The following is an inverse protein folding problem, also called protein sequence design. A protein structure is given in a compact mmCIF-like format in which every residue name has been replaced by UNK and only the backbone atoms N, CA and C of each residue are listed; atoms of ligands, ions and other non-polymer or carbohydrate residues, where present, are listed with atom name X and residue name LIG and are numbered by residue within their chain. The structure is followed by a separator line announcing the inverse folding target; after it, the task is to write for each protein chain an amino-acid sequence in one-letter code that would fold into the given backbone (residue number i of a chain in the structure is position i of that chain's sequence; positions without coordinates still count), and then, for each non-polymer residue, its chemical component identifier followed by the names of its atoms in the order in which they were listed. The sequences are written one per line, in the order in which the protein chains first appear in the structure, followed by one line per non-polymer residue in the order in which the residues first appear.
data_IF_340965858706
#
_entry.id   IF_340965858706
#
_cell.length_a   1.000
_cell.length_b   1.000
_cell.length_c   1.000
_cell.angle_alpha   90.00
_cell.angle_beta   90.00
_cell.angle_gamma   90.00
#
_symmetry.space_group_name_H-M   'P 1'
#
loop_
_entity.id
_entity.type
_entity.pdbx_description
1 polymer ?
#
# COMPACT_ATOMS: atom_id res chain seq x y z
N UNK A 1 77.01 62.06 -13.44
CA UNK A 1 76.28 60.59 -15.01
C UNK A 1 75.07 61.39 -14.62
N UNK A 2 74.27 61.71 -15.95
CA UNK A 2 72.83 61.26 -15.71
C UNK A 2 72.56 60.37 -16.35
N UNK A 3 71.68 59.56 -16.23
CA UNK A 3 71.00 58.38 -16.94
C UNK A 3 69.47 58.15 -16.40
N UNK A 4 68.76 58.60 -16.93
CA UNK A 4 67.73 58.62 -17.24
C UNK A 4 66.11 57.82 -16.44
N UNK A 5 65.52 58.11 -15.69
CA UNK A 5 63.90 57.76 -15.44
C UNK A 5 63.26 56.72 -16.11
N UNK A 6 62.76 55.65 -15.48
CA UNK A 6 62.08 54.21 -16.13
C UNK A 6 60.77 54.85 -15.25
N UNK A 7 59.83 54.78 -16.20
CA UNK A 7 58.23 55.17 -15.84
C UNK A 7 57.66 54.21 -14.75
N UNK A 8 57.18 54.39 -13.75
CA UNK A 8 56.64 53.79 -12.87
C UNK A 8 55.06 53.77 -13.52
N UNK A 9 54.59 52.74 -13.80
CA UNK A 9 53.56 52.54 -14.29
C UNK A 9 52.85 51.68 -12.63
N UNK A 10 52.27 52.68 -11.97
CA UNK A 10 51.18 51.85 -10.70
C UNK A 10 50.15 51.43 -11.47
N UNK A 11 50.32 49.93 -11.47
CA UNK A 11 49.60 49.01 -12.04
C UNK A 11 48.05 49.20 -10.78
N UNK A 12 47.01 49.49 -10.87
CA UNK A 12 45.63 49.65 -10.42
C UNK A 12 45.48 48.24 -10.03
N UNK A 13 45.64 48.16 -8.87
CA UNK A 13 44.80 46.36 -8.51
C UNK A 13 43.73 47.02 -8.24
N UNK A 14 42.71 47.02 -9.15
CA UNK A 14 41.41 47.09 -8.92
C UNK A 14 40.83 45.77 -8.12
N UNK A 15 41.27 45.90 -6.42
CA UNK A 15 40.74 44.45 -5.92
C UNK A 15 39.33 44.89 -6.02
N UNK A 16 38.61 43.75 -6.92
CA UNK A 16 37.06 43.58 -6.78
C UNK A 16 36.91 43.18 -5.07
N UNK A 17 36.52 43.96 -4.11
CA UNK A 17 35.99 43.99 -3.00
C UNK A 17 34.52 43.46 -3.35
N UNK A 18 34.06 41.98 -3.28
CA UNK A 18 33.31 41.48 -3.42
C UNK A 18 32.36 41.97 -1.69
N UNK A 19 31.90 42.64 -1.77
CA UNK A 19 31.41 42.67 -0.28
C UNK A 19 30.20 41.69 -0.38
N UNK A 20 30.12 40.44 0.01
CA UNK A 20 29.35 39.45 0.17
C UNK A 20 28.33 40.06 1.60
N UNK A 21 27.52 40.46 1.12
CA UNK A 21 26.08 41.18 1.84
C UNK A 21 25.93 39.82 1.90
N UNK A 22 26.13 39.71 3.71
CA UNK A 22 26.12 38.37 4.12
C UNK A 22 24.15 38.99 4.91
N UNK A 23 23.20 39.09 4.07
CA UNK A 23 21.52 39.01 4.44
C UNK A 23 21.77 37.81 5.48
N UNK A 24 22.21 38.10 6.62
CA UNK A 24 21.17 37.68 7.87
C UNK A 24 20.03 37.52 6.97
N UNK A 25 19.53 36.33 6.88
CA UNK A 25 17.88 36.26 6.57
C UNK A 25 17.18 36.14 8.13
N UNK A 26 16.91 37.00 8.46
CA UNK A 26 16.43 37.36 9.79
C UNK A 26 15.44 36.38 10.20
N UNK A 27 15.28 35.84 10.79
CA UNK A 27 14.40 34.42 11.42
C UNK A 27 13.40 35.36 11.52
N UNK A 28 12.55 35.50 10.44
CA UNK A 28 10.88 35.58 10.91
C UNK A 28 10.12 34.89 9.70
N UNK A 29 10.22 33.56 10.19
CA UNK A 29 8.61 32.57 9.67
C UNK A 29 8.48 31.53 10.21
N UNK A 30 8.91 31.11 11.50
CA UNK A 30 8.77 30.19 12.00
C UNK A 30 7.54 30.27 13.46
N UNK A 31 6.81 31.76 13.34
CA UNK A 31 5.96 31.89 14.28
C UNK A 31 4.59 31.92 13.85
N UNK A 32 3.87 31.50 12.77
CA UNK A 32 2.89 31.31 12.64
C UNK A 32 2.45 29.60 12.71
N UNK A 33 1.28 29.38 13.85
CA UNK A 33 1.27 27.87 14.25
C UNK A 33 0.76 26.92 13.09
N UNK A 34 1.33 25.91 13.18
CA UNK A 34 1.12 24.87 12.22
C UNK A 34 -0.69 24.27 12.26
N UNK A 35 -1.37 25.14 11.77
CA UNK A 35 -2.80 25.38 12.23
C UNK A 35 -3.54 25.30 10.14
N UNK A 36 -3.49 24.35 9.55
CA UNK A 36 -4.30 24.99 8.48
C UNK A 36 -5.78 25.16 8.39
N UNK A 37 -6.01 26.34 7.74
CA UNK A 37 -7.62 26.29 7.58
C UNK A 37 -7.81 25.93 5.83
N UNK A 38 -7.79 24.45 6.47
CA UNK A 38 -8.03 23.24 5.40
C UNK A 38 -9.83 23.63 4.46
N UNK A 39 -9.84 23.36 3.70
CA UNK A 39 -11.24 23.67 2.79
C UNK A 39 -11.49 22.34 2.18
N UNK A 40 -12.55 21.33 1.77
CA UNK A 40 -12.99 19.99 1.25
C UNK A 40 -12.98 20.31 0.01
N UNK A 41 -13.16 21.56 -0.87
CA UNK A 41 -13.54 22.06 -1.97
C UNK A 41 -12.50 23.03 -2.52
N UNK A 42 -11.20 22.97 -2.08
CA UNK A 42 -10.14 24.26 -2.59
C UNK A 42 -9.06 23.34 -3.54
N UNK A 43 -8.58 23.97 -3.85
CA UNK A 43 -7.77 23.42 -5.17
C UNK A 43 -6.14 24.03 -5.60
N UNK A 44 -5.28 23.59 -5.25
CA UNK A 44 -3.60 24.02 -5.12
C UNK A 44 -3.06 23.63 -6.18
N UNK A 45 -3.68 24.11 -7.68
CA UNK A 45 -2.59 23.48 -8.94
C UNK A 45 -1.61 24.96 -8.59
N UNK A 46 -0.37 24.77 -8.67
CA UNK A 46 0.53 25.68 -8.78
C UNK A 46 0.89 26.29 -10.12
N UNK A 47 1.05 27.10 -10.80
CA UNK A 47 1.17 27.53 -11.70
C UNK A 47 2.81 28.26 -11.94
N UNK A 48 3.28 27.53 -13.16
CA UNK A 48 2.82 26.95 -14.39
C UNK A 48 2.89 25.57 -13.47
N UNK A 49 1.45 25.01 -14.06
CA UNK A 49 1.27 23.57 -13.64
C UNK A 49 2.00 22.30 -14.10
N UNK A 50 2.68 21.85 -13.60
CA UNK A 50 3.88 20.76 -13.74
C UNK A 50 3.34 19.20 -13.24
N UNK A 51 2.40 19.07 -13.30
CA UNK A 51 1.86 17.66 -13.06
C UNK A 51 2.15 16.75 -14.36
N UNK A 52 1.96 15.46 -14.34
CA UNK A 52 2.58 14.94 -15.85
C UNK A 52 1.68 13.60 -16.01
N UNK A 53 0.98 13.60 -16.81
CA UNK A 53 0.07 12.10 -17.41
C UNK A 53 1.44 11.15 -16.95
N UNK A 54 0.70 10.05 -16.69
CA UNK A 54 1.09 8.87 -16.26
C UNK A 54 0.48 7.91 -17.45
N UNK A 55 0.88 7.92 -18.79
CA UNK A 55 0.01 7.44 -20.12
C UNK A 55 0.34 5.76 -20.03
N UNK A 56 0.93 5.06 -18.86
CA UNK A 56 1.10 4.10 -19.10
C UNK A 56 1.05 3.02 -17.45
N UNK A 57 -0.73 2.66 -17.08
CA UNK A 57 -0.32 2.80 -16.04
C UNK A 57 -0.19 0.94 -15.47
N UNK A 58 0.11 -0.26 -16.39
CA UNK A 58 0.38 -1.47 -16.68
C UNK A 58 1.98 -1.77 -15.80
N UNK A 59 2.63 -0.71 -15.34
CA UNK A 59 3.61 -0.88 -14.61
C UNK A 59 3.87 -0.38 -12.93
N UNK A 60 4.67 -1.24 -12.25
CA UNK A 60 4.98 -0.77 -10.61
C UNK A 60 5.60 0.53 -10.87
N UNK A 61 5.17 1.74 -9.68
CA UNK A 61 3.83 1.58 -8.88
C UNK A 61 2.40 2.12 -9.45
N UNK A 62 2.53 2.54 -10.89
CA UNK A 62 1.00 2.92 -11.22
C UNK A 62 0.02 1.90 -11.44
N UNK A 63 0.26 0.66 -11.71
CA UNK A 63 -0.61 -0.17 -11.36
C UNK A 63 -1.69 -0.35 -10.45
N UNK A 64 -0.28 -0.21 -9.20
CA UNK A 64 -1.65 -0.21 -8.34
C UNK A 64 -2.56 0.84 -7.59
N UNK A 65 -2.89 1.89 -8.65
CA UNK A 65 -3.24 3.17 -8.12
C UNK A 65 -4.26 3.30 -8.91
N UNK A 66 -5.64 3.41 -7.73
CA UNK A 66 -6.85 2.89 -8.02
C UNK A 66 -7.74 4.50 -8.46
N UNK A 67 -8.56 4.39 -9.05
CA UNK A 67 -10.24 5.18 -9.63
C UNK A 67 -10.83 4.81 -8.46
N UNK A 68 -11.68 5.69 -7.48
CA UNK A 68 -12.37 5.12 -6.58
C UNK A 68 -14.11 6.24 -7.38
N UNK A 69 -14.96 5.68 -7.01
CA UNK A 69 -16.36 6.18 -7.30
C UNK A 69 -17.28 5.77 -6.12
N UNK A 70 -17.78 6.65 -5.09
CA UNK A 70 -18.56 6.30 -4.32
C UNK A 70 -19.90 7.17 -4.15
N UNK A 71 -21.33 6.31 -3.78
CA UNK A 71 -22.51 7.07 -3.65
C UNK A 71 -22.44 7.32 -2.47
N UNK A 72 -22.08 8.87 -1.64
CA UNK A 72 -21.96 9.28 -0.52
C UNK A 72 -23.56 8.54 -0.20
N UNK A 73 -23.62 9.26 1.46
CA UNK A 73 -25.05 8.95 2.33
C UNK A 73 -25.92 9.75 1.55
N UNK A 74 -25.72 11.01 1.22
CA UNK A 74 -26.90 11.91 0.57
C UNK A 74 -27.32 11.30 -1.20
N UNK A 75 -26.43 10.27 -1.12
CA UNK A 75 -26.94 9.61 -2.70
C UNK A 75 -26.21 10.02 -3.74
N UNK A 76 -25.24 11.02 -3.72
CA UNK A 76 -24.72 11.97 -4.64
C UNK A 76 -23.20 10.90 -4.93
N UNK A 77 -22.77 11.08 -6.11
CA UNK A 77 -21.66 10.35 -6.47
C UNK A 77 -20.86 11.45 -6.39
N UNK A 78 -19.25 10.99 -5.74
CA UNK A 78 -18.60 11.45 -5.43
C UNK A 78 -16.88 10.48 -6.29
N UNK A 79 -16.19 11.14 -6.00
CA UNK A 79 -14.89 10.27 -7.04
C UNK A 79 -13.46 10.90 -6.18
N UNK A 80 -12.48 9.70 -5.83
CA UNK A 80 -11.42 10.13 -5.71
C UNK A 80 -10.33 8.61 -6.08
N UNK A 81 -9.27 8.90 -5.17
CA UNK A 81 -8.41 8.10 -5.46
C UNK A 81 -7.87 6.86 -4.40
N UNK A 82 -6.77 6.14 -4.76
CA UNK A 82 -6.79 5.17 -3.93
C UNK A 82 -5.44 3.76 -4.24
N UNK A 83 -4.68 3.60 -3.38
CA UNK A 83 -3.92 2.20 -3.89
C UNK A 83 -4.14 1.02 -3.43
N UNK A 84 -3.94 0.11 -3.89
CA UNK A 84 -4.19 -1.31 -3.68
C UNK A 84 -2.86 -1.88 -2.50
N UNK A 85 -3.16 -1.94 -1.25
CA UNK A 85 -1.99 -2.47 0.10
C UNK A 85 -2.39 -4.08 -0.22
N UNK A 86 -3.07 -4.99 -0.28
CA UNK A 86 -3.40 -5.90 -0.14
C UNK A 86 -4.02 -6.76 -1.58
N UNK A 87 -3.96 -8.41 -1.75
CA UNK A 87 -4.93 -8.62 -2.66
C UNK A 87 -6.04 -8.62 -3.16
N UNK A 88 -6.93 -8.13 -2.05
CA UNK A 88 -7.95 -7.78 -1.82
C UNK A 88 -8.39 -6.61 -0.72
N UNK A 89 -7.40 -5.32 -0.79
CA UNK A 89 -7.65 -4.00 -0.03
C UNK A 89 -6.81 -3.01 -0.78
N UNK A 90 -7.74 -1.59 -0.87
CA UNK A 90 -7.57 -0.41 -1.02
C UNK A 90 -7.17 0.30 -0.03
N UNK A 91 -6.62 1.67 0.61
CA UNK A 91 -6.09 2.77 1.02
C UNK A 91 -6.47 3.76 0.10
N UNK A 92 -6.97 4.08 1.40
CA UNK A 92 -7.77 5.86 0.34
C UNK A 92 -7.87 6.68 1.85
N UNK A 93 -7.88 7.94 1.35
CA UNK A 93 -8.95 9.15 2.68
C UNK A 93 -10.21 8.34 3.10
N UNK A 94 -10.16 9.05 4.38
CA UNK A 94 -11.41 8.49 5.72
C UNK A 94 -12.62 9.19 5.14
N UNK A 95 -12.36 10.33 4.08
CA UNK A 95 -13.70 11.28 3.91
C UNK A 95 -13.65 10.77 2.42
N UNK A 96 -13.67 9.46 1.83
CA UNK A 96 -13.85 8.71 0.95
C UNK A 96 -15.16 7.97 1.37
N UNK A 97 -14.78 7.37 2.72
CA UNK A 97 -15.90 6.39 3.37
C UNK A 97 -16.79 7.05 4.06
N UNK A 98 -16.58 8.47 4.91
CA UNK A 98 -17.45 9.02 5.78
C UNK A 98 -17.49 10.55 6.16
N UNK A 99 -18.27 11.42 5.56
CA UNK A 99 -18.42 12.83 5.18
C UNK A 99 -19.62 13.04 5.74
N UNK A 100 -19.65 14.09 7.14
CA UNK A 100 -20.71 14.07 7.71
C UNK A 100 -21.61 15.24 6.61
N UNK A 101 -20.78 16.19 6.39
CA UNK A 101 -21.37 17.31 5.48
C UNK A 101 -22.26 16.24 4.12
N UNK A 102 -21.56 14.99 3.65
CA UNK A 102 -21.80 14.52 2.57
C UNK A 102 -23.30 12.98 2.97
N UNK A 103 -23.60 13.58 4.21
CA UNK A 103 -24.60 12.64 5.10
C UNK A 103 -24.01 11.07 5.23
N UNK A 104 -23.06 11.43 5.65
CA UNK A 104 -22.31 10.62 6.74
C UNK A 104 -21.50 9.44 5.86
N UNK A 105 -22.20 8.14 6.14
CA UNK A 105 -21.27 6.97 5.69
C UNK A 105 -21.63 7.19 3.84
N UNK A 106 -20.81 6.17 3.21
CA UNK A 106 -20.93 5.66 1.44
C UNK A 106 -21.78 4.64 1.84
N UNK A 107 -23.03 4.57 0.81
CA UNK A 107 -23.69 3.34 0.57
C UNK A 107 -22.73 2.71 -0.36
N UNK A 108 -22.02 2.92 -1.44
CA UNK A 108 -20.86 1.97 -1.85
C UNK A 108 -20.23 2.77 -2.41
N UNK A 109 -19.17 2.02 -2.80
CA UNK A 109 -18.33 2.34 -3.59
C UNK A 109 -17.59 1.11 -4.47
N UNK A 110 -17.30 1.63 -5.98
CA UNK A 110 -16.19 0.94 -7.25
C UNK A 110 -15.22 1.43 -7.48
N UNK A 111 -13.92 0.46 -7.30
CA UNK A 111 -13.09 0.27 -7.42
C UNK A 111 -12.32 0.28 -9.37
N UNK A 112 -11.68 0.84 -9.70
CA UNK A 112 -11.57 0.91 -10.92
C UNK A 112 -9.79 0.82 -11.51
N UNK A 113 -9.14 -0.43 -11.12
CA UNK A 113 -7.60 -0.41 -11.41
C UNK A 113 -7.35 0.38 -12.61
N UNK A 114 -6.08 1.22 -12.02
CA UNK A 114 -4.90 1.75 -13.19
C UNK A 114 -5.50 2.04 -14.62
N UNK A 115 -6.22 3.83 -14.97
CA UNK A 115 -6.44 4.07 -15.96
C UNK A 115 -5.34 5.14 -16.16
N UNK A 116 -4.30 5.25 -17.15
CA UNK A 116 -3.97 6.05 -17.45
C UNK A 116 -4.33 6.98 -18.55
N UNK A 117 -5.28 6.96 -19.42
CA UNK A 117 -5.71 8.05 -20.74
C UNK A 117 -7.40 8.03 -20.96
N UNK A 118 -7.74 7.82 -19.61
CA UNK A 118 -9.31 8.63 -19.54
C UNK A 118 -10.35 7.14 -20.42
N UNK A 119 -9.53 5.86 -21.05
CA UNK A 119 -10.72 4.95 -21.96
C UNK A 119 -10.62 3.71 -20.83
N UNK A 120 -11.87 3.42 -20.70
CA UNK A 120 -12.68 2.87 -18.97
C UNK A 120 -13.10 1.38 -20.22
N UNK A 121 -12.61 0.21 -19.47
CA UNK A 121 -13.68 -1.03 -19.59
C UNK A 121 -14.24 -1.04 -18.01
N UNK A 122 -15.84 -0.97 -18.02
CA UNK A 122 -16.86 -1.19 -17.20
C UNK A 122 -16.42 -2.76 -16.62
N UNK A 123 -15.52 -3.49 -17.34
CA UNK A 123 -15.77 -5.06 -16.79
C UNK A 123 -14.85 -5.15 -15.89
N UNK A 124 -13.61 -4.01 -15.43
CA UNK A 124 -12.61 -4.61 -14.81
C UNK A 124 -13.36 -3.64 -13.60
N UNK A 125 -14.64 -3.06 -13.39
CA UNK A 125 -15.03 -2.97 -11.99
C UNK A 125 -14.92 -3.73 -10.82
N UNK A 126 -14.54 -3.52 -9.68
CA UNK A 126 -14.67 -4.15 -8.59
C UNK A 126 -15.50 -3.35 -7.49
N UNK A 127 -16.22 -3.88 -6.63
CA UNK A 127 -17.48 -3.87 -6.08
C UNK A 127 -16.70 -3.53 -4.83
N UNK A 128 -16.88 -2.96 -3.80
CA UNK A 128 -16.33 -2.76 -2.41
C UNK A 128 -17.07 -3.67 -1.23
N UNK A 129 -16.50 -4.74 -0.89
CA UNK A 129 -17.86 -5.10 0.37
C UNK A 129 -17.88 -4.94 1.47
N UNK A 130 -16.72 -4.32 1.97
CA UNK A 130 -16.84 -3.13 3.40
C UNK A 130 -16.03 -2.59 3.05
N UNK A 131 -16.06 -1.28 4.05
CA UNK A 131 -15.22 -0.02 4.35
C UNK A 131 -14.90 0.32 5.75
N UNK A 132 -13.77 0.79 6.15
CA UNK A 132 -13.13 0.88 7.76
C UNK A 132 -12.93 2.60 7.30
N UNK A 133 -13.12 2.79 7.84
CA UNK A 133 -12.88 4.65 8.21
C UNK A 133 -12.34 4.61 9.42
N UNK A 134 -10.58 5.54 9.61
CA UNK A 134 -9.93 5.64 10.91
C UNK A 134 -10.70 5.95 11.98
N UNK A 135 -11.15 5.44 13.39
CA UNK A 135 -11.65 5.81 14.11
C UNK A 135 -11.26 7.06 14.42
N UNK A 136 -9.90 7.65 14.75
CA UNK A 136 -9.87 9.28 14.61
C UNK A 136 -10.79 10.10 14.13
N UNK A 137 -10.40 10.05 12.63
CA UNK A 137 -10.94 10.76 11.44
C UNK A 137 -12.76 10.81 11.83
N UNK A 138 -13.26 9.24 12.00
CA UNK A 138 -14.75 9.46 11.89
C UNK A 138 -15.35 9.75 13.46
N UNK A 139 -14.60 10.44 14.49
CA UNK A 139 -15.08 10.98 15.40
C UNK A 139 -14.37 12.49 15.25
N UNK A 140 -13.59 13.16 14.72
CA UNK A 140 -13.25 14.66 14.50
C UNK A 140 -14.57 15.36 13.19
N UNK A 141 -14.33 14.42 12.37
CA UNK A 141 -15.16 14.41 11.34
C UNK A 141 -16.96 14.90 11.71
N UNK A 142 -17.24 14.00 12.05
CA UNK A 142 -18.94 14.10 12.96
C UNK A 142 -19.60 15.12 13.61
N UNK A 143 -18.29 16.04 14.16
CA UNK A 143 -18.25 17.76 14.24
C UNK A 143 -19.04 17.70 13.53
N UNK A 144 -18.77 17.91 12.22
CA UNK A 144 -19.81 18.39 11.37
C UNK A 144 -19.48 20.25 10.65
N UNK A 145 -18.29 20.18 11.45
CA UNK A 145 -17.38 21.26 11.19
C UNK A 145 -17.37 21.48 9.70
N UNK A 146 -17.29 22.82 9.37
CA UNK A 146 -17.51 23.30 8.04
C UNK A 146 -16.15 23.09 7.13
N UNK A 147 -15.19 23.08 8.15
CA UNK A 147 -13.53 23.19 7.44
C UNK A 147 -12.91 21.92 8.10
N UNK A 148 -11.47 21.17 7.31
CA UNK A 148 -11.50 19.42 7.81
C UNK A 148 -10.79 20.15 9.21
N UNK A 149 -10.99 18.42 9.57
CA UNK A 149 -10.63 18.45 11.12
C UNK A 149 -9.05 18.18 10.89
N UNK A 150 -8.39 19.54 11.79
CA UNK A 150 -7.22 19.20 11.87
C UNK A 150 -7.10 18.52 13.06
N UNK A 151 -5.65 17.65 12.19
CA UNK A 151 -4.84 16.75 12.84
C UNK A 151 -5.62 15.23 12.74
N UNK A 152 -6.74 14.54 12.54
CA UNK A 152 -7.36 13.78 11.83
C UNK A 152 -6.83 13.08 11.10
N UNK A 153 -6.49 11.26 11.51
CA UNK A 153 -6.15 10.51 10.52
C UNK A 153 -7.30 10.18 9.41
N UNK A 154 -7.22 11.08 8.58
CA UNK A 154 -7.99 11.41 7.63
C UNK A 154 -7.70 9.73 6.47
N UNK A 155 -7.78 8.65 7.30
CA UNK A 155 -7.42 7.00 6.39
C UNK A 155 -8.44 6.42 6.55
N UNK A 156 -8.52 5.72 5.13
CA UNK A 156 -9.87 4.42 5.16
C UNK A 156 -9.51 3.54 4.08
N UNK A 157 -10.10 1.94 4.42
CA UNK A 157 -9.37 1.16 4.30
C UNK A 157 -11.25 0.54 3.54
N UNK A 158 -10.99 0.41 1.59
CA UNK A 158 -11.76 -0.88 1.25
C UNK A 158 -11.36 -2.31 0.89
N UNK A 159 -12.58 -2.44 1.41
CA UNK A 159 -12.28 -3.99 1.17
C UNK A 159 -12.91 -4.93 -0.15
N UNK A 160 -12.24 -5.67 -1.06
CA UNK A 160 -12.61 -5.57 -2.72
C UNK A 160 -13.61 -7.08 -2.55
N UNK A 161 -14.47 -6.94 -3.55
CA UNK A 161 -15.13 -8.54 -3.96
C UNK A 161 -13.98 -9.01 -5.04
N UNK A 162 -13.01 -8.76 -5.06
CA UNK A 162 -12.18 -9.45 -6.22
C UNK A 162 -10.58 -9.00 -5.56
N UNK A 163 -9.86 -10.30 -6.21
CA UNK A 163 -8.25 -9.75 -5.52
C UNK A 163 -7.34 -9.55 -6.24
N UNK A 164 -7.55 -7.87 -6.85
CA UNK A 164 -7.33 -7.70 -8.08
C UNK A 164 -5.76 -7.09 -7.45
N UNK A 165 -5.13 -7.09 -6.33
CA UNK A 165 -3.94 -7.24 -6.05
C UNK A 165 -2.63 -7.98 -6.56
N UNK A 166 -3.36 -9.31 -6.61
CA UNK A 166 -2.80 -10.71 -6.89
C UNK A 166 -1.99 -10.47 -8.75
N UNK A 167 -2.47 -9.58 -9.45
CA UNK A 167 -2.62 -9.40 -10.66
C UNK A 167 -1.09 -7.63 -10.81
N UNK A 168 -1.17 -6.55 -9.34
CA UNK A 168 -0.69 -5.87 -10.02
C UNK A 168 0.52 -5.67 -8.87
N UNK A 169 0.51 -6.46 -7.77
CA UNK A 169 1.20 -6.58 -6.47
C UNK A 169 0.52 -5.26 -5.60
N UNK A 170 1.49 -4.85 -5.04
CA UNK A 170 0.74 -3.58 -4.00
C UNK A 170 2.04 -3.10 -3.74
N UNK A 171 1.83 -1.88 -2.86
CA UNK A 171 2.83 -1.00 -2.42
C UNK A 171 3.04 -0.84 -1.07
N UNK A 172 4.26 -1.22 -0.42
CA UNK A 172 4.78 -1.30 1.04
C UNK A 172 4.61 0.28 1.59
N UNK A 173 4.55 -0.15 2.90
CA UNK A 173 4.00 1.06 3.67
C UNK A 173 5.59 1.44 4.16
N UNK A 174 5.37 3.11 4.96
CA UNK A 174 6.50 3.31 5.71
C UNK A 174 6.16 4.24 6.71
N UNK A 175 6.75 4.17 8.09
CA UNK A 175 6.45 5.16 8.90
C UNK A 175 7.69 5.50 8.59
N UNK A 176 8.71 6.07 8.01
CA UNK A 176 9.62 7.11 8.42
C UNK A 176 9.60 8.02 7.00
N UNK A 177 9.56 9.37 7.64
CA UNK A 177 9.33 10.61 6.78
C UNK A 177 10.16 11.52 7.66
N UNK A 178 11.05 12.10 6.72
CA UNK A 178 11.60 13.25 7.00
C UNK A 178 11.41 14.28 6.25
N UNK A 179 11.62 15.68 6.54
CA UNK A 179 11.68 16.91 6.85
C UNK A 179 12.75 16.59 4.51
N UNK A 180 12.15 17.75 4.09
CA UNK A 180 13.32 17.65 2.57
C UNK A 180 12.91 16.09 1.80
N UNK A 181 12.71 14.59 2.31
CA UNK A 181 12.78 13.64 1.90
C UNK A 181 11.96 13.63 0.35
N UNK A 182 12.16 13.33 -0.71
CA UNK A 182 11.98 12.93 -2.05
C UNK A 182 10.63 12.01 -1.96
N UNK A 183 9.37 12.38 -2.43
CA UNK A 183 8.22 12.02 -2.64
C UNK A 183 7.62 12.43 -3.69
N UNK A 184 6.79 11.30 -4.20
CA UNK A 184 5.97 11.53 -5.36
C UNK A 184 4.39 11.15 -4.76
N UNK A 185 3.43 11.83 -5.49
CA UNK A 185 1.94 11.73 -5.19
C UNK A 185 1.29 11.64 -6.80
N UNK A 186 0.61 10.22 -6.65
CA UNK A 186 -0.26 10.12 -8.45
C UNK A 186 -1.34 10.29 -8.22
N UNK A 187 -2.76 10.30 -8.92
CA UNK A 187 -3.92 9.87 -8.26
C UNK A 187 -4.86 10.50 -9.83
N UNK A 188 -5.93 10.94 -9.40
CA UNK A 188 -6.88 11.06 -10.18
C UNK A 188 -7.17 12.77 -10.47
N UNK A 189 -6.78 13.46 -10.64
CA UNK A 189 -6.86 15.07 -10.10
C UNK A 189 -8.76 14.82 -10.87
N UNK A 190 -9.60 15.44 -10.47
CA UNK A 190 -11.03 15.93 -11.02
C UNK A 190 -11.02 16.75 -12.55
N UNK A 191 -10.05 17.82 -12.63
CA UNK A 191 -9.88 18.53 -14.11
C UNK A 191 -8.99 17.65 -15.01
N UNK A 192 -8.55 16.49 -14.63
CA UNK A 192 -8.36 15.41 -15.99
C UNK A 192 -9.16 14.57 -16.10
N UNK A 193 -10.75 14.56 -16.35
CA UNK A 193 -11.55 13.07 -16.26
C UNK A 193 -11.16 12.12 -15.89
N UNK A 194 -10.71 11.34 -15.37
CA UNK A 194 -10.74 9.61 -15.39
C UNK A 194 -9.07 9.17 -15.85
N UNK A 195 -7.86 10.75 -16.02
CA UNK A 195 -6.89 10.21 -15.94
C UNK A 195 -6.03 10.41 -14.76
N UNK A 196 -4.54 9.61 -14.86
CA UNK A 196 -3.69 9.61 -14.19
C UNK A 196 -3.01 10.62 -14.30
N UNK A 197 -2.64 11.29 -13.24
CA UNK A 197 -1.61 12.24 -13.65
C UNK A 197 -0.84 12.16 -12.05
N UNK A 198 0.29 12.80 -11.96
CA UNK A 198 1.07 13.03 -10.86
C UNK A 198 2.02 14.00 -10.53
N UNK A 199 2.77 14.49 -9.71
CA UNK A 199 4.12 14.83 -9.26
C UNK A 199 4.67 14.37 -8.39
N UNK A 200 6.43 15.27 -8.35
CA UNK A 200 7.51 15.08 -7.81
C UNK A 200 7.97 16.15 -6.97
N UNK A 201 8.09 15.48 -5.68
CA UNK A 201 8.74 17.34 -5.16
C UNK A 201 9.05 16.53 -3.59
N UNK A 202 9.17 17.29 -2.76
CA UNK A 202 9.69 16.80 -1.61
C UNK A 202 8.62 17.20 -0.15
N UNK A 203 9.07 16.69 1.34
CA UNK A 203 8.12 17.03 2.30
C UNK A 203 8.80 18.27 2.68
N UNK A 204 7.58 18.88 2.90
CA UNK A 204 8.01 20.49 3.56
C UNK A 204 8.32 20.87 4.65
N UNK A 205 7.10 20.26 5.63
CA UNK A 205 7.09 20.43 7.08
C UNK A 205 6.31 18.99 7.70
N UNK A 206 6.44 18.65 8.80
CA UNK A 206 5.67 17.55 9.73
C UNK A 206 4.98 18.17 10.52
N UNK A 207 3.54 18.01 11.06
CA UNK A 207 3.18 18.39 12.13
C UNK A 207 2.11 17.51 12.76
N UNK A 208 2.19 15.86 12.28
CA UNK A 208 1.74 14.71 13.10
C UNK A 208 0.25 15.14 13.53
N UNK A 209 -0.94 14.01 12.35
CA UNK A 209 -0.45 13.54 11.35
C UNK A 209 -0.16 14.00 10.06
N UNK A 210 -0.48 15.36 10.07
CA UNK A 210 -0.22 15.97 9.00
C UNK A 210 0.98 16.15 8.68
N UNK A 211 1.18 16.54 6.91
CA UNK A 211 2.60 16.45 6.76
C UNK A 211 2.31 17.68 5.31
N UNK A 212 2.93 18.29 4.48
CA UNK A 212 2.67 19.04 3.77
C UNK A 212 4.31 18.80 2.81
N UNK A 213 3.35 19.15 1.66
CA UNK A 213 4.65 19.09 0.07
C UNK A 213 4.92 20.51 -0.02
N UNK A 214 6.18 19.94 -0.84
CA UNK A 214 6.85 21.39 -1.69
C UNK A 214 6.76 21.09 -3.29
N UNK A 215 6.04 21.73 -4.06
CA UNK A 215 5.87 22.07 -5.12
C UNK A 215 5.24 20.40 -5.76
N UNK A 216 3.93 20.25 -5.08
CA UNK A 216 2.82 19.16 -5.49
C UNK A 216 1.88 19.88 -6.03
N UNK A 217 1.66 19.89 -7.44
CA UNK A 217 -0.17 20.21 -7.38
C UNK A 217 -0.90 19.30 -7.23
N UNK A 218 -2.40 19.86 -6.47
CA UNK A 218 -3.28 18.95 -6.41
C UNK A 218 -4.59 19.68 -6.89
N UNK A 219 -5.98 18.64 -6.84
CA UNK A 219 -6.71 19.02 -7.24
C UNK A 219 -7.71 18.02 -6.88
N UNK A 220 -9.30 18.22 -6.36
CA UNK A 220 -10.34 17.74 -5.75
C UNK A 220 -10.41 16.14 -6.60
N UNK A 221 -10.70 15.04 -6.20
CA UNK A 221 -10.43 14.06 -6.52
C UNK A 221 -8.62 13.17 -6.72
N UNK A 222 -7.98 13.50 -6.39
CA UNK A 222 -6.73 13.42 -5.77
C UNK A 222 -6.84 13.12 -4.03
N UNK A 223 -8.38 13.26 -3.46
CA UNK A 223 -8.17 12.55 -2.23
C UNK A 223 -8.18 11.43 -2.26
N UNK A 224 -7.07 10.50 -1.55
CA UNK A 224 -6.92 9.29 -1.07
C UNK A 224 -5.61 8.94 -2.16
N UNK A 225 -4.95 9.32 -2.94
CA UNK A 225 -3.68 9.72 -3.40
C UNK A 225 -2.33 8.88 -2.57
N UNK A 226 -2.07 8.17 -3.12
CA UNK A 226 -0.87 7.68 -2.35
C UNK A 226 0.09 8.84 -2.07
N UNK A 227 1.16 9.24 -1.21
CA UNK A 227 2.19 9.62 -1.37
C UNK A 227 3.68 8.89 -0.95
N UNK A 228 4.72 8.66 -2.20
CA UNK A 228 5.17 7.76 -1.64
C UNK A 228 6.91 8.43 -2.08
N UNK A 229 7.91 7.43 -1.20
CA UNK A 229 9.01 7.96 -1.71
C UNK A 229 9.66 7.16 -2.62
N UNK A 230 11.10 7.47 -2.62
CA UNK A 230 11.85 6.84 -3.75
C UNK A 230 11.95 5.49 -3.83
N UNK A 231 11.85 4.15 -2.84
CA UNK A 231 11.52 3.13 -2.57
C UNK A 231 10.24 2.76 -3.12
N UNK A 232 9.22 2.69 -3.61
CA UNK A 232 7.95 3.09 -3.79
C UNK A 232 6.75 2.95 -2.74
N UNK A 233 7.38 3.11 -1.39
CA UNK A 233 6.74 2.75 0.06
C UNK A 233 5.63 4.25 0.35
N UNK A 234 4.70 3.79 -0.06
CA UNK A 234 3.67 4.45 1.07
C UNK A 234 4.37 5.12 2.41
N UNK A 235 3.78 6.73 2.48
CA UNK A 235 4.55 7.46 3.50
C UNK A 235 3.57 7.97 4.20
N UNK A 236 2.31 8.17 3.09
CA UNK A 236 1.26 8.76 3.43
C UNK A 236 -0.02 9.09 2.41
N UNK A 237 -1.00 9.38 3.02
CA UNK A 237 -2.27 9.77 1.87
C UNK A 237 -2.61 11.13 1.73
N UNK A 238 -2.89 11.39 0.53
CA UNK A 238 -3.31 12.83 0.20
C UNK A 238 -5.02 12.86 0.55
N UNK A 239 -4.97 14.24 1.37
CA UNK A 239 -6.72 14.22 1.67
C UNK A 239 -6.93 15.96 1.76
N UNK A 240 -5.88 16.73 1.75
CA UNK A 240 -6.88 18.39 2.13
C UNK A 240 -5.66 19.12 1.34
N UNK A 241 -6.28 20.51 1.30
CA UNK A 241 -5.29 21.17 1.12
C UNK A 241 -5.80 22.70 1.62
N UNK A 242 -4.98 23.46 2.11
CA UNK A 242 -5.25 25.26 2.55
C UNK A 242 -5.93 25.68 1.77
N UNK A 243 -6.72 26.25 1.82
CA UNK A 243 -7.79 27.32 1.32
C UNK A 243 -7.06 28.48 0.52
N UNK A 244 -7.10 28.58 -0.77
CA UNK A 244 -6.63 30.02 -1.62
C UNK A 244 -7.69 30.90 -1.23
N UNK A 245 -7.72 31.65 -0.86
CA UNK A 245 -9.03 32.97 -0.64
C UNK A 245 -8.62 34.13 -1.76
N UNK A 246 -9.08 34.27 -2.08
CA UNK A 246 -8.37 35.49 -3.23
C UNK A 246 -8.45 36.78 -2.50
N UNK A 247 -7.47 38.07 -3.42
CA UNK A 247 -8.25 38.46 -4.42
C UNK A 247 -6.65 37.82 -5.48
N UNK A 248 -6.99 37.26 -6.04
CA UNK A 248 -6.10 36.67 -7.39
C UNK A 248 -7.24 37.43 -9.09
N UNK A 249 -5.96 38.33 -10.12
CA UNK A 249 -6.56 39.00 -10.64
C UNK A 249 -7.33 38.26 -11.97
N UNK A 250 -7.49 37.02 -11.85
CA UNK A 250 -8.17 35.78 -12.82
C UNK A 250 -9.28 35.63 -12.10
N UNK A 251 -9.98 35.69 -10.81
CA UNK A 251 -11.14 34.91 -10.68
C UNK A 251 -11.02 33.35 -10.38
N UNK A 252 -10.04 32.62 -11.09
CA UNK A 252 -9.60 31.23 -10.24
C UNK A 252 -8.97 30.75 -8.86
N UNK A 253 -9.76 30.55 -7.83
CA UNK A 253 -9.26 29.93 -6.81
C UNK A 253 -7.95 28.75 -6.69
N UNK A 254 -8.28 28.06 -8.17
CA UNK A 254 -8.32 26.52 -8.28
C UNK A 254 -6.73 26.70 -8.72
N UNK A 255 -6.07 27.92 -8.74
CA UNK A 255 -4.52 28.31 -9.49
C UNK A 255 -3.59 29.28 -8.93
N UNK A 256 -2.99 28.44 -7.86
CA UNK A 256 -1.93 29.36 -6.90
C UNK A 256 -0.54 29.79 -7.60
N UNK A 257 -0.26 30.90 -7.88
CA UNK A 257 1.14 31.05 -7.96
C UNK A 257 1.66 30.66 -7.34
N UNK A 258 3.03 29.40 -7.76
CA UNK A 258 4.38 29.05 -7.43
C UNK A 258 5.01 29.48 -5.89
N UNK A 259 5.14 30.67 -6.30
CA UNK A 259 5.56 32.25 -5.47
C UNK A 259 4.69 31.58 -3.83
N UNK A 260 3.69 31.38 -4.18
CA UNK A 260 2.74 31.47 -3.17
C UNK A 260 2.72 30.07 -2.21
N UNK A 261 3.13 28.81 -3.12
CA UNK A 261 2.86 27.41 -2.76
C UNK A 261 3.20 27.02 -1.15
N UNK A 262 4.56 27.41 -0.25
CA UNK A 262 4.08 27.74 1.04
C UNK A 262 3.45 27.85 1.95
N UNK A 263 2.48 29.32 1.41
CA UNK A 263 1.45 29.86 2.12
C UNK A 263 0.05 28.77 2.06
N UNK A 264 0.25 27.98 0.64
CA UNK A 264 -1.14 27.23 0.40
C UNK A 264 -0.43 25.78 0.13
N UNK A 265 0.04 25.49 1.45
CA UNK A 265 0.09 23.80 0.91
C UNK A 265 -1.26 23.08 0.46
N UNK A 266 -0.83 22.07 0.09
CA UNK A 266 -1.24 20.71 -0.13
C UNK A 266 -1.22 19.44 0.90
N UNK A 267 -1.37 19.12 1.92
CA UNK A 267 -1.57 17.59 2.90
C UNK A 267 -1.73 16.40 2.51
N UNK A 268 -0.90 15.77 3.13
CA UNK A 268 -1.48 14.17 3.72
C UNK A 268 -1.47 14.20 5.07
N UNK A 269 -2.33 12.89 5.32
CA UNK A 269 -1.92 12.13 6.40
C UNK A 269 -0.49 11.34 6.04
N UNK A 270 0.27 11.69 7.02
CA UNK A 270 1.42 10.45 7.33
C UNK A 270 0.93 9.42 7.91
N UNK A 271 1.60 7.82 6.85
CA UNK A 271 1.36 6.58 8.05
C UNK A 271 2.84 6.37 8.90
N UNK A 272 1.99 6.89 10.31
CA UNK A 272 2.47 6.47 11.51
C UNK A 272 2.81 5.13 12.45
N UNK A 273 3.40 4.43 13.15
CA UNK A 273 3.34 3.48 13.18
C UNK A 273 1.95 3.16 13.99
N UNK A 274 1.21 3.86 14.44
CA UNK A 274 0.31 3.32 15.00
C UNK A 274 -1.21 3.31 13.97
N UNK A 275 -0.65 4.32 12.95
CA UNK A 275 -1.91 4.27 11.38
C UNK A 275 -1.26 2.99 10.53
N UNK A 276 0.01 2.61 10.36
CA UNK A 276 0.18 1.29 10.37
C UNK A 276 0.03 0.02 10.69
N UNK A 277 -0.32 -0.50 12.23
CA UNK A 277 -0.53 -1.06 12.93
C UNK A 277 -2.09 -1.42 13.01
N UNK A 278 -3.16 -0.04 12.08
CA UNK A 278 -4.31 -0.15 12.36
C UNK A 278 -4.75 -0.56 10.95
N UNK A 279 -3.75 -0.32 10.43
CA UNK A 279 -4.32 -0.98 8.73
C UNK A 279 -3.71 -2.63 9.03
N UNK A 280 -3.12 -2.84 9.50
CA UNK A 280 -2.86 -4.52 9.47
C UNK A 280 -3.75 -4.96 10.10
N UNK A 281 -4.55 -4.43 11.53
CA UNK A 281 -5.03 -5.15 12.00
C UNK A 281 -6.55 -5.60 11.30
N UNK A 282 -7.02 -4.42 9.99
CA UNK A 282 -7.51 -3.95 9.61
C UNK A 282 -8.25 -4.96 8.35
N UNK A 283 -6.64 -5.63 7.75
CA UNK A 283 -6.37 -5.45 6.57
C UNK A 283 -5.79 -7.51 6.47
N UNK A 284 -6.27 -8.54 7.16
CA UNK A 284 -5.66 -9.49 7.64
C UNK A 284 -4.57 -10.18 6.45
N UNK A 285 -5.12 -9.66 4.88
CA UNK A 285 -4.28 -10.12 4.20
C UNK A 285 -2.98 -9.28 3.85
N UNK A 286 -2.54 -8.58 4.51
CA UNK A 286 -1.13 -7.68 4.66
C UNK A 286 -0.35 -8.53 6.00
N UNK A 287 -1.21 -9.05 6.71
CA UNK A 287 -0.56 -10.41 7.82
C UNK A 287 -0.34 -11.92 7.14
N UNK A 288 -0.36 -12.10 5.31
CA UNK A 288 -0.65 -13.03 5.11
C UNK A 288 1.00 -13.29 5.10
N UNK A 289 1.05 -14.44 5.03
CA UNK A 289 2.64 -14.47 4.19
C UNK A 289 2.29 -15.97 3.19
N UNK A 290 2.91 -15.77 2.15
CA UNK A 290 2.86 -17.19 0.73
C UNK A 290 3.46 -18.24 1.95
N UNK A 291 2.40 -19.67 1.52
CA UNK A 291 2.96 -20.98 1.88
C UNK A 291 3.26 -21.17 0.13
N UNK A 292 4.67 -21.27 0.07
CA UNK A 292 5.61 -21.89 -0.92
C UNK A 292 5.05 -24.06 -1.20
N UNK A 293 4.96 -24.41 -2.11
CA UNK A 293 4.97 -25.64 -2.28
C UNK A 293 6.26 -26.19 -3.65
N UNK A 294 7.02 -26.64 -2.91
CA UNK A 294 7.99 -27.61 -3.50
C UNK A 294 8.00 -29.38 -3.79
N UNK A 295 8.17 -29.91 -4.66
CA UNK A 295 8.49 -31.01 -5.10
C UNK A 295 9.51 -31.90 -5.36
N UNK A 296 9.64 -32.84 -4.96
CA UNK A 296 10.58 -34.05 -5.11
C UNK A 296 10.32 -34.77 -6.00
N UNK A 297 11.01 -35.04 -6.97
CA UNK A 297 10.61 -35.85 -7.98
C UNK A 297 11.43 -37.22 -8.13
N UNK A 298 11.80 -37.29 -6.46
CA UNK A 298 12.34 -39.10 -6.11
C UNK A 298 11.87 -39.71 -5.23
N UNK A 299 10.49 -39.22 -4.83
CA UNK A 299 10.28 -39.86 -4.06
C UNK A 299 8.68 -39.16 -3.97
N UNK A 300 8.10 -38.57 -4.81
CA UNK A 300 6.57 -37.94 -4.61
C UNK A 300 6.17 -36.71 -4.24
N UNK A 301 7.57 -36.21 -3.12
CA UNK A 301 6.79 -35.42 -1.39
C UNK A 301 6.51 -34.46 -1.88
N UNK A 302 5.69 -33.29 -1.43
CA UNK A 302 5.62 -32.35 -1.70
C UNK A 302 5.66 -31.12 -0.10
N UNK A 303 6.73 -30.58 0.16
CA UNK A 303 6.61 -29.53 1.29
C UNK A 303 6.22 -28.38 1.27
N UNK A 304 5.33 -27.90 2.24
CA UNK A 304 4.79 -26.70 2.47
C UNK A 304 5.36 -25.83 3.74
N UNK A 305 5.94 -24.60 2.94
CA UNK A 305 6.59 -23.76 3.91
C UNK A 305 6.80 -22.30 3.58
N UNK A 306 6.36 -21.96 4.67
CA UNK A 306 6.55 -20.01 4.09
C UNK A 306 7.73 -19.81 4.21
N UNK A 307 8.89 -20.23 4.17
CA UNK A 307 9.97 -19.94 4.27
C UNK A 307 11.41 -19.84 3.30
N UNK A 308 11.31 -19.10 2.46
CA UNK A 308 11.75 -18.96 0.67
C UNK A 308 13.46 -19.83 0.86
N UNK A 309 14.39 -19.59 1.78
CA UNK A 309 15.54 -20.19 1.97
C UNK A 309 15.27 -21.45 1.93
N UNK A 310 14.02 -22.29 2.48
CA UNK A 310 14.13 -23.48 2.49
C UNK A 310 13.62 -24.33 1.09
N UNK A 311 12.87 -23.48 0.15
CA UNK A 311 12.68 -23.27 -1.05
C UNK A 311 14.07 -22.97 -2.15
N UNK A 312 15.10 -22.38 -1.98
CA UNK A 312 15.96 -22.11 -2.38
C UNK A 312 16.72 -23.22 -2.36
N UNK A 313 16.80 -24.20 -0.99
CA UNK A 313 17.87 -24.84 -0.54
C UNK A 313 17.34 -26.30 -0.93
N UNK A 314 15.80 -26.54 -1.25
CA UNK A 314 15.54 -27.57 -1.63
C UNK A 314 15.44 -27.76 -3.54
N UNK A 315 15.75 -27.10 -3.78
CA UNK A 315 15.86 -26.20 -5.15
C UNK A 315 17.09 -27.13 -5.74
N UNK A 316 17.92 -25.92 -4.85
CA UNK A 316 19.47 -26.81 -5.38
C UNK A 316 20.12 -27.85 -5.36
N UNK A 317 19.08 -28.62 -4.54
CA UNK A 317 19.12 -30.32 -4.41
C UNK A 317 18.08 -30.97 -5.54
N UNK A 318 17.74 -30.56 -6.67
CA UNK A 318 16.92 -30.98 -7.33
C UNK A 318 15.53 -31.37 -6.99
N UNK A 319 14.84 -30.34 -5.96
CA UNK A 319 13.44 -30.24 -6.12
C UNK A 319 12.85 -29.58 -7.10
N UNK A 320 11.43 -29.61 -7.38
CA UNK A 320 10.66 -28.34 -8.36
C UNK A 320 10.05 -27.90 -7.70
N UNK A 321 10.40 -26.49 -7.77
CA UNK A 321 9.64 -25.38 -7.51
C UNK A 321 8.06 -25.18 -7.61
N UNK A 322 7.00 -25.50 -7.26
CA UNK A 322 5.54 -25.09 -7.78
C UNK A 322 4.77 -24.00 -7.78
N UNK A 323 5.13 -23.30 -6.86
CA UNK A 323 4.69 -21.69 -6.45
C UNK A 323 4.24 -21.91 -5.26
N UNK A 324 3.38 -20.67 -4.94
CA UNK A 324 2.71 -20.02 -3.67
C UNK A 324 1.44 -21.09 -3.69
N UNK A 325 1.16 -22.27 -2.70
CA UNK A 325 0.01 -22.60 -3.05
C UNK A 325 -0.99 -22.13 -2.63
N UNK A 326 -0.93 -21.54 -1.32
CA UNK A 326 -2.15 -20.25 -0.42
C UNK A 326 -1.32 -19.34 0.24
N UNK A 327 -2.24 -18.53 0.28
CA UNK A 327 -1.62 -17.37 1.48
C UNK A 327 -2.22 -17.56 2.64
N UNK A 328 -1.25 -17.94 3.66
CA UNK A 328 -1.58 -17.99 5.18
C UNK A 328 -1.30 -16.74 6.26
N UNK A 329 -2.26 -16.69 6.82
CA UNK A 329 -2.53 -15.73 8.00
C UNK A 329 -1.13 -15.93 9.30
N UNK A 330 -0.54 -14.55 9.58
CA UNK A 330 0.58 -14.57 10.21
C UNK A 330 -0.13 -14.91 11.94
N UNK A 331 -0.99 -15.38 12.35
CA UNK A 331 -1.71 -16.05 13.71
C UNK A 331 -3.11 -16.87 13.00
N UNK A 332 -3.46 -17.48 13.78
CA UNK A 332 -4.60 -17.87 13.92
C UNK A 332 -4.56 -20.21 14.11
N UNK A 333 -4.88 -20.88 13.84
CA UNK A 333 -5.40 -22.04 14.39
C UNK A 333 -3.87 -23.09 14.01
N UNK A 334 -3.07 -23.21 14.95
CA UNK A 334 -1.45 -23.95 14.31
C UNK A 334 -2.09 -24.91 13.98
N UNK A 335 -0.70 -24.80 12.21
CA UNK A 335 -0.69 -26.50 11.59
C UNK A 335 0.59 -26.71 12.09
N UNK A 336 0.89 -27.75 12.70
CA UNK A 336 2.38 -28.86 13.07
C UNK A 336 2.69 -29.26 12.01
N UNK A 337 4.07 -29.03 11.88
CA UNK A 337 4.81 -30.29 10.81
C UNK A 337 5.34 -30.83 11.39
N UNK A 338 5.48 -32.33 11.16
CA UNK A 338 6.26 -33.65 11.38
C UNK A 338 6.66 -34.12 10.28
N UNK A 339 7.92 -34.89 10.90
CA UNK A 339 8.82 -35.59 9.24
C UNK A 339 9.09 -36.91 10.31
N UNK A 340 8.78 -37.48 9.38
CA UNK A 340 9.04 -39.37 9.32
C UNK A 340 10.18 -39.63 9.17
N UNK A 341 11.26 -39.78 9.69
CA UNK A 341 13.01 -40.46 9.68
C UNK A 341 13.05 -41.46 8.85
N UNK A 342 12.13 -42.51 8.65
CA UNK A 342 12.13 -43.61 8.25
C UNK A 342 11.53 -43.54 6.38
N UNK A 343 10.63 -43.01 6.84
CA UNK A 343 10.53 -42.79 5.10
C UNK A 343 10.25 -41.97 4.36
N UNK A 344 11.10 -40.18 5.09
CA UNK A 344 11.37 -39.41 4.47
C UNK A 344 10.24 -38.54 5.03
N UNK A 345 8.59 -38.42 4.65
CA UNK A 345 7.80 -37.77 4.62
C UNK A 345 7.51 -36.63 5.37
N UNK A 346 6.90 -35.40 4.99
CA UNK A 346 6.14 -34.40 5.87
C UNK A 346 4.91 -34.38 6.50
N UNK A 347 3.99 -34.67 7.16
CA UNK A 347 2.82 -34.59 8.21
C UNK A 347 2.70 -33.23 8.62
N UNK A 348 1.24 -33.18 7.98
CA UNK A 348 0.68 -31.54 8.62
C UNK A 348 -0.30 -31.83 9.02
N UNK A 349 -0.29 -31.04 10.24
CA UNK A 349 -2.03 -31.17 11.13
C UNK A 349 -2.51 -30.02 11.87
N UNK A 350 -3.92 -29.93 12.14
CA UNK A 350 -4.41 -28.71 13.00
C UNK A 350 -4.65 -29.59 14.48
N UNK A 351 -4.60 -31.11 14.30
CA UNK A 351 -4.53 -31.67 15.72
C UNK A 351 -3.26 -32.13 16.36
N UNK A 352 -3.49 -31.50 17.89
CA UNK A 352 -2.21 -31.59 18.77
C UNK A 352 -2.15 -33.17 19.18
N UNK A 353 -3.29 -33.73 19.45
CA UNK A 353 -3.78 -35.16 19.43
C UNK A 353 -2.59 -35.80 18.36
N UNK A 354 -2.85 -35.44 17.41
CA UNK A 354 -2.57 -36.55 15.88
C UNK A 354 -1.07 -36.72 16.15
N UNK A 355 -0.44 -34.86 16.46
CA UNK A 355 0.60 -34.66 16.69
C UNK A 355 1.66 -34.92 17.63
N UNK A 356 0.88 -35.55 18.50
CA UNK A 356 1.24 -36.15 20.11
C UNK A 356 1.78 -37.70 19.75
N UNK A 357 0.66 -38.19 19.29
CA UNK A 357 0.51 -39.98 18.66
C UNK A 357 1.58 -40.18 17.51
N UNK A 358 1.63 -39.22 16.53
CA UNK A 358 2.77 -39.51 15.44
C UNK A 358 4.27 -39.45 16.35
N UNK A 359 4.76 -38.31 17.38
CA UNK A 359 5.97 -38.46 17.84
C UNK A 359 6.26 -39.47 18.63
N UNK A 360 4.79 -39.99 19.60
CA UNK A 360 5.00 -41.10 20.46
C UNK A 360 5.39 -42.30 19.39
N UNK A 361 4.83 -42.32 18.21
CA UNK A 361 5.42 -43.37 16.98
C UNK A 361 6.92 -43.43 16.66
N UNK A 362 7.54 -42.23 16.66
CA UNK A 362 9.13 -41.79 16.42
C UNK A 362 9.13 -40.47 15.24
N UNK A 363 7.82 -40.20 14.82
CA UNK A 363 7.94 -39.02 13.99
C UNK A 363 8.69 -37.94 14.90
N UNK A 364 9.41 -36.91 13.79
CA UNK A 364 9.93 -35.67 14.37
C UNK A 364 9.70 -34.47 14.38
N UNK A 365 8.60 -33.92 15.62
CA UNK A 365 7.78 -32.60 15.37
C UNK A 365 8.55 -31.22 15.04
N UNK A 366 8.77 -30.62 14.07
CA UNK A 366 9.28 -29.42 13.50
C UNK A 366 9.08 -28.77 14.09
N UNK A 367 8.04 -28.30 14.80
CA UNK A 367 7.30 -26.59 14.68
C UNK A 367 6.10 -26.59 14.34
N UNK A 368 5.51 -25.64 14.58
CA UNK A 368 4.51 -25.00 13.92
C UNK A 368 4.67 -24.25 12.58
N UNK A 369 4.40 -24.74 11.56
CA UNK A 369 4.91 -24.58 9.97
C UNK A 369 4.33 -22.93 9.13
N UNK A 370 2.61 -22.97 9.77
CA UNK A 370 2.27 -22.19 9.67
C UNK A 370 0.91 -21.82 10.24
N UNK A 371 0.19 -20.87 10.22
CA UNK A 371 -1.35 -20.76 10.51
C UNK A 371 -2.80 -20.70 10.09
N UNK A 372 -3.54 -21.83 9.98
CA UNK A 372 -4.94 -21.65 9.13
C UNK A 372 -5.75 -20.75 9.57
N UNK A 373 -6.10 -20.45 8.48
CA UNK A 373 -7.51 -19.23 8.42
C UNK A 373 -8.59 -19.70 9.02
N UNK A 374 -8.79 -18.95 10.45
CA UNK A 374 -10.17 -18.94 11.60
C UNK A 374 -11.28 -18.71 10.01
N UNK A 375 -11.31 -17.99 9.07
CA UNK A 375 -12.68 -17.56 8.71
C UNK A 375 -12.91 -18.31 7.63
N UNK A 376 -11.94 -19.77 7.17
CA UNK A 376 -12.36 -20.93 6.73
C UNK A 376 -12.21 -20.36 4.94
N UNK A 377 -11.35 -19.68 4.44
CA UNK A 377 -11.81 -18.63 3.26
C UNK A 377 -11.36 -20.05 1.88
N UNK A 378 -10.48 -20.24 2.07
CA UNK A 378 -9.40 -21.32 0.93
C UNK A 378 -8.97 -22.87 1.36
N UNK A 379 -10.25 -24.18 1.16
CA UNK A 379 -9.99 -25.19 2.11
C UNK A 379 -9.02 -25.63 1.31
N UNK A 380 -8.24 -26.52 2.28
CA UNK A 380 -6.40 -27.49 1.76
C UNK A 380 -7.17 -28.88 1.81
N UNK A 381 -7.27 -29.54 1.13
CA UNK A 381 -7.80 -31.24 1.10
C UNK A 381 -6.56 -31.95 1.47
N UNK A 382 -6.57 -32.54 2.34
CA UNK A 382 -5.86 -34.28 2.37
C UNK A 382 -6.44 -35.63 1.94
N UNK A 383 -5.56 -35.88 1.47
CA UNK A 383 -5.55 -37.31 0.86
C UNK A 383 -4.48 -37.96 1.08
N UNK A 384 -5.24 -39.48 1.45
CA UNK A 384 -4.35 -40.50 1.77
C UNK A 384 -3.73 -41.84 0.68
N UNK A 385 -2.52 -41.98 0.33
CA UNK A 385 -2.05 -42.91 -0.86
C UNK A 385 -2.33 -44.41 0.09
N UNK A 386 -3.28 -45.69 -0.17
CA UNK A 386 -3.37 -46.63 0.95
C UNK A 386 -2.15 -47.62 0.12
N UNK A 387 -1.73 -47.50 -1.27
CA UNK A 387 -0.63 -48.37 -1.80
C UNK A 387 0.84 -47.80 -1.54
N UNK A 388 1.23 -46.80 -1.05
CA UNK A 388 1.82 -46.39 -0.75
C UNK A 388 3.34 -47.04 -0.22
N UNK A 389 4.22 -47.50 -1.01
CA UNK A 389 4.99 -48.39 -0.28
C UNK A 389 6.85 -48.21 -0.13
N UNK A 390 7.69 -48.00 1.06
CA UNK A 390 8.77 -47.83 1.28
C UNK A 390 8.62 -46.11 1.14
N UNK A 391 10.01 -45.61 0.72
CA UNK A 391 9.62 -43.96 0.47
C UNK A 391 9.44 -43.30 -0.34
N UNK A 392 8.14 -43.93 -0.67
CA UNK A 392 7.00 -43.42 -1.23
C UNK A 392 5.92 -42.50 -0.36
N UNK A 393 5.63 -41.37 -0.71
CA UNK A 393 4.30 -40.33 -0.19
C UNK A 393 3.46 -41.01 -0.02
N UNK A 394 2.60 -41.00 1.31
CA UNK A 394 1.66 -41.54 2.05
C UNK A 394 0.38 -40.10 1.68
N UNK A 395 1.13 -39.17 2.30
CA UNK A 395 0.03 -38.27 1.93
C UNK A 395 0.28 -36.84 1.11
N UNK A 396 -0.87 -36.13 0.31
CA UNK A 396 -1.11 -35.28 -0.20
C UNK A 396 -1.67 -34.23 0.42
N UNK A 397 -1.47 -32.71 0.10
CA UNK A 397 -2.09 -31.70 0.25
C UNK A 397 -2.98 -30.80 -0.94
N UNK A 398 -3.89 -30.39 -1.16
CA UNK A 398 -3.82 -29.52 -2.32
C UNK A 398 -4.96 -28.56 -1.92
N UNK A 399 -4.95 -27.21 -2.51
CA UNK A 399 -6.43 -26.15 -2.29
C UNK A 399 -7.58 -26.41 -3.98
N UNK A 400 -6.70 -27.42 -5.30
CA UNK A 400 -7.43 -28.10 -6.21
C UNK A 400 -8.41 -28.89 -5.49
N UNK A 401 -9.78 -28.51 -5.49
CA UNK A 401 -10.46 -29.42 -5.93
C UNK A 401 -10.26 -30.83 -7.43
N UNK A 402 -10.39 -30.26 -8.51
CA UNK A 402 -10.10 -31.29 -9.34
C UNK A 402 -8.60 -31.62 -9.40
N UNK A 403 -7.50 -31.37 -8.26
CA UNK A 403 -6.45 -32.55 -8.44
C UNK A 403 -7.29 -33.35 -7.34
N UNK A 404 -7.77 -33.09 -6.14
CA UNK A 404 -8.16 -33.62 -5.34
C UNK A 404 -8.70 -34.96 -5.80
N UNK A 405 -10.18 -34.97 -6.79
CA UNK A 405 -10.32 -35.69 -7.64
C UNK A 405 -10.08 -36.54 -8.62
N UNK A 406 -9.09 -35.99 -9.36
CA UNK A 406 -8.01 -36.99 -10.19
C UNK A 406 -7.13 -37.66 -8.95
N UNK A 407 -6.70 -37.29 -8.06
CA UNK A 407 -6.83 -38.53 -7.17
C UNK A 407 -7.74 -39.57 -6.71
N UNK A 408 -8.32 -39.14 -6.32
CA UNK A 408 -9.36 -40.00 -5.99
C UNK A 408 -9.77 -41.23 -6.51
N UNK A 409 -9.87 -40.25 -8.05
CA UNK A 409 -10.44 -41.61 -8.96
C UNK A 409 -8.99 -42.83 -9.63
N UNK A 410 -8.09 -42.40 -8.90
CA UNK A 410 -7.14 -43.19 -9.23
C UNK A 410 -6.46 -43.78 -8.03
N UNK A 411 -7.37 -43.85 -6.81
CA UNK A 411 -7.16 -44.92 -5.58
C UNK A 411 -6.81 -44.30 -4.72
N UNK A 412 -6.74 -43.26 -4.50
CA UNK A 412 -6.26 -42.55 -3.34
C UNK A 412 -7.20 -42.26 -2.25
N UNK A 413 -7.59 -41.96 -1.30
CA UNK A 413 -8.64 -41.66 -0.39
C UNK A 413 -8.15 -39.88 0.05
N UNK A 414 -9.80 -39.68 -0.11
CA UNK A 414 -9.85 -38.49 0.43
C UNK A 414 -10.33 -38.46 1.85
N UNK A 415 -9.41 -37.44 2.46
CA UNK A 415 -9.51 -37.82 4.26
C UNK A 415 -10.30 -36.35 4.49
N UNK A 416 -9.93 -35.47 4.33
CA UNK A 416 -10.53 -34.48 5.21
C UNK A 416 -9.73 -33.15 4.32
N UNK A 417 -10.88 -31.76 5.01
CA UNK A 417 -10.19 -31.05 4.76
C UNK A 417 -8.89 -29.99 6.33
N UNK A 418 -7.79 -30.26 5.89
CA UNK A 418 -6.59 -29.96 6.86
C UNK A 418 -6.79 -28.49 7.55
N UNK A 419 -6.60 -28.03 6.74
CA UNK A 419 -6.88 -26.43 6.50
C UNK A 419 -7.05 -25.72 6.08
N UNK A 420 -7.18 -24.30 6.42
CA UNK A 420 -7.56 -22.99 5.05
C UNK A 420 -6.49 -22.03 5.17
N UNK A 421 -6.43 -21.81 3.58
CA UNK A 421 -5.75 -20.41 3.63
C UNK A 421 -6.36 -19.12 3.40
N UNK A 422 -5.98 -17.87 3.32
CA UNK A 422 -6.80 -16.62 2.88
C UNK A 422 -7.33 -16.44 1.73
#
# INVERSE_FOLDING_TARGET
MKGKRIMKIKKLHITLASTLLLISSSTFADTVPFIPSGGATASNVYQPDQRKLISTANQFPYNTIVYIETIGGNGVRYRGSGVIIAPNAVLTAGHMIYNATEGGHIKSATIYQAFANGNYNSNAATAVTSEVANPDWLAKDRLGTINYPLGADDLGILNLSKNIGLSTGWMGMSSVLSKNQAISLIGFPGDKPKQMWGMSGNVSQIGNPLFSYSNISMYPGQSGSPVFNTSKNIVGINVAEAQYLNPNPNGDNSKVPSSLASQYPNYGVQLTASNINWIQNNVPALKATALYRVYNPNNGEHLYTKNLNEVISLTKVGWNYEGVNSQQPATGNAVYRLYNPNSGEHFYTLSSYEKDSLVKAGWRYEQIAFYSDPAKHTAIYRLFNPNAKGKQISHFYTSSSAERDSLVKIGWRYEQISWYGL
#
